data_IF_800338565163
#
_entry.id   IF_800338565163
#
_cell.length_a   1.000
_cell.length_b   1.000
_cell.length_c   1.000
_cell.angle_alpha   90.00
_cell.angle_beta   90.00
_cell.angle_gamma   90.00
#
_symmetry.space_group_name_H-M   'P 1'
#
loop_
_entity.id
_entity.type
_entity.pdbx_description
1 polymer ?
#
# COMPACT_ATOMS: atom_id res chain seq x y z
N UNK A 1 10.71 -3.80 -13.93
CA UNK A 1 9.22 -3.44 -12.72
C UNK A 1 8.91 -2.08 -13.59
N UNK A 2 7.70 -1.79 -13.55
CA UNK A 2 6.76 -0.97 -14.70
C UNK A 2 5.23 -1.09 -14.39
N UNK A 3 4.97 0.18 -13.73
CA UNK A 3 3.78 0.87 -13.62
C UNK A 3 2.90 1.75 -14.55
N UNK A 4 1.97 1.13 -14.77
CA UNK A 4 1.29 2.14 -15.86
C UNK A 4 -0.19 2.61 -15.00
N UNK A 5 -0.81 4.25 -15.08
CA UNK A 5 -1.51 4.30 -14.74
C UNK A 5 -2.25 5.65 -14.99
N UNK A 6 -3.65 5.17 -15.19
CA UNK A 6 -4.40 6.23 -16.09
C UNK A 6 -5.55 6.42 -14.87
N UNK A 7 -5.15 8.04 -14.83
CA UNK A 7 -6.16 8.79 -14.22
C UNK A 7 -7.43 9.55 -15.15
N UNK A 8 -8.56 9.71 -14.95
CA UNK A 8 -9.59 10.50 -15.37
C UNK A 8 -10.69 11.00 -14.39
N UNK A 9 -10.41 12.38 -14.29
CA UNK A 9 -11.46 13.04 -13.11
C UNK A 9 -12.07 14.24 -14.24
N UNK A 10 -13.42 14.78 -13.57
CA UNK A 10 -13.92 15.94 -13.95
C UNK A 10 -14.64 16.79 -13.41
N UNK A 11 -13.80 17.83 -12.89
CA UNK A 11 -14.41 18.75 -11.62
C UNK A 11 -15.28 20.38 -12.58
N UNK A 12 -16.19 20.40 -11.46
CA UNK A 12 -16.93 21.31 -11.58
C UNK A 12 -16.98 22.41 -10.68
N UNK A 13 -16.83 23.55 -10.83
CA UNK A 13 -16.86 24.39 -9.75
C UNK A 13 -17.68 25.18 -9.79
N UNK A 14 -18.84 25.88 -9.09
CA UNK A 14 -19.68 27.19 -9.32
C UNK A 14 -20.03 28.36 -8.21
N UNK A 15 -19.83 28.95 -8.41
CA UNK A 15 -20.02 29.76 -7.18
C UNK A 15 -21.15 31.22 -7.40
N UNK A 16 -22.66 31.22 -6.32
CA UNK A 16 -23.41 31.58 -6.73
C UNK A 16 -23.65 32.64 -5.46
N UNK A 17 -23.71 34.25 -5.35
CA UNK A 17 -23.03 35.15 -4.01
C UNK A 17 -22.23 34.50 -3.02
N UNK A 18 -22.64 34.03 -1.95
CA UNK A 18 -21.75 33.63 -0.89
C UNK A 18 -21.89 31.86 -0.85
N UNK A 19 -22.27 31.49 -2.20
CA UNK A 19 -22.23 29.71 -2.19
C UNK A 19 -20.88 29.13 -2.80
N UNK A 20 -20.31 28.55 -2.69
CA UNK A 20 -19.41 27.86 -3.52
C UNK A 20 -19.64 26.23 -3.47
N UNK A 21 -20.27 25.79 -5.06
CA UNK A 21 -19.98 24.67 -4.97
C UNK A 21 -19.53 23.86 -5.63
N UNK A 22 -18.24 22.90 -5.43
CA UNK A 22 -17.70 21.59 -6.25
C UNK A 22 -17.76 20.93 -6.56
N UNK A 23 -17.79 19.75 -7.53
CA UNK A 23 -18.10 18.66 -7.40
C UNK A 23 -17.00 17.77 -8.27
N UNK A 24 -16.14 16.85 -7.78
CA UNK A 24 -15.45 16.20 -8.63
C UNK A 24 -15.77 14.39 -8.67
N UNK A 25 -15.91 14.00 -9.82
CA UNK A 25 -15.81 12.91 -9.90
C UNK A 25 -14.65 12.46 -11.11
N UNK A 26 -14.06 11.23 -10.48
CA UNK A 26 -12.64 10.60 -11.08
C UNK A 26 -12.68 9.30 -11.28
N UNK A 27 -11.69 8.38 -11.88
CA UNK A 27 -11.90 7.17 -11.89
C UNK A 27 -10.24 6.80 -11.99
N UNK A 28 -9.67 6.01 -11.97
CA UNK A 28 -8.72 5.49 -11.53
C UNK A 28 -8.29 4.00 -12.32
N UNK A 29 -7.37 3.69 -12.95
CA UNK A 29 -6.88 2.09 -13.10
C UNK A 29 -5.16 2.45 -13.00
N UNK A 30 -4.92 1.30 -12.14
CA UNK A 30 -2.99 1.01 -11.82
C UNK A 30 -3.46 -0.80 -11.92
N UNK A 31 -2.06 -0.63 -12.91
CA UNK A 31 -1.35 -1.72 -13.14
C UNK A 31 -0.09 -1.87 -12.84
N UNK A 32 0.59 -2.61 -12.27
CA UNK A 32 1.80 -2.90 -11.69
C UNK A 32 2.43 -4.20 -12.03
N UNK A 33 3.61 -4.43 -12.43
CA UNK A 33 4.80 -5.66 -12.89
C UNK A 33 5.80 -5.55 -12.31
N UNK A 34 6.06 -6.80 -11.72
CA UNK A 34 7.62 -6.82 -11.23
C UNK A 34 7.81 -7.85 -11.77
N UNK A 35 9.63 -8.13 -11.81
CA UNK A 35 10.53 -9.12 -12.23
C UNK A 35 11.42 -8.85 -11.59
N UNK A 36 11.88 -10.01 -11.08
CA UNK A 36 13.52 -10.22 -10.10
C UNK A 36 14.40 -11.38 -11.10
N UNK A 37 15.49 -10.55 -11.23
CA UNK A 37 16.38 -11.38 -11.56
C UNK A 37 17.68 -11.19 -10.74
N UNK A 38 17.78 -12.75 -10.00
CA UNK A 38 18.59 -12.71 -8.65
C UNK A 38 20.34 -13.57 -9.20
N UNK A 39 21.27 -13.32 -9.12
CA UNK A 39 22.28 -14.20 -9.31
C UNK A 39 23.50 -14.08 -7.36
N UNK A 40 23.69 -15.45 -7.38
CA UNK A 40 24.75 -15.50 -5.94
C UNK A 40 26.22 -16.21 -7.32
N UNK A 41 27.15 -15.72 -6.69
CA UNK A 41 28.62 -16.52 -6.52
C UNK A 41 28.87 -16.99 -5.15
N UNK A 42 30.07 -17.92 -5.58
CA UNK A 42 30.08 -18.71 -4.16
C UNK A 42 32.03 -18.44 -4.34
N UNK A 43 32.46 -18.47 -3.41
CA UNK A 43 34.02 -18.33 -3.33
C UNK A 43 34.81 -16.98 -3.51
N UNK A 44 34.62 -16.14 -2.34
CA UNK A 44 35.03 -15.05 -2.78
C UNK A 44 36.38 -14.68 -2.05
N UNK A 45 37.15 -14.13 -3.63
CA UNK A 45 38.63 -14.23 -3.47
C UNK A 45 39.08 -13.17 -2.66
N UNK A 46 38.51 -11.73 -2.26
CA UNK A 46 38.95 -10.98 -0.99
C UNK A 46 37.22 -10.76 -0.39
N UNK A 47 37.02 -11.15 1.05
CA UNK A 47 35.97 -11.42 2.20
C UNK A 47 35.78 -9.21 2.16
N UNK A 48 36.50 -8.61 2.32
CA UNK A 48 36.54 -7.25 2.85
C UNK A 48 35.84 -6.22 1.42
N UNK A 49 35.71 -6.86 -0.09
CA UNK A 49 35.34 -6.17 -1.39
C UNK A 49 34.15 -7.59 -1.52
N UNK A 50 33.37 -7.42 -0.66
CA UNK A 50 32.19 -8.43 -1.91
C UNK A 50 31.35 -8.15 -2.43
N UNK A 51 31.57 -8.84 -3.74
CA UNK A 51 31.62 -8.15 -5.04
C UNK A 51 31.19 -9.67 -5.75
N UNK A 52 29.88 -9.88 -6.64
CA UNK A 52 29.71 -10.84 -7.43
C UNK A 52 30.84 -11.21 -8.49
N UNK A 53 31.51 -9.68 -8.74
CA UNK A 53 32.54 -10.00 -10.10
C UNK A 53 34.01 -10.62 -9.52
N UNK A 54 34.35 -10.70 -8.01
CA UNK A 54 35.13 -11.03 -7.32
C UNK A 54 35.18 -12.81 -6.53
N UNK A 55 33.75 -13.34 -7.25
CA UNK A 55 33.89 -14.26 -6.92
C UNK A 55 33.98 -15.58 -7.53
N UNK A 56 34.87 -16.56 -7.32
CA UNK A 56 35.10 -18.01 -8.64
C UNK A 56 33.90 -18.67 -8.84
N UNK A 57 33.32 -18.65 -8.19
CA UNK A 57 31.90 -19.94 -8.31
C UNK A 57 31.90 -20.88 -7.22
N UNK A 58 30.95 -21.56 -7.72
CA UNK A 58 31.34 -23.27 -6.87
C UNK A 58 32.01 -24.03 -8.03
N UNK A 59 33.24 -25.14 -7.87
CA UNK A 59 33.77 -25.96 -8.72
C UNK A 59 33.10 -27.14 -8.20
N UNK A 60 32.79 -27.83 -9.44
CA UNK A 60 31.93 -29.22 -9.17
C UNK A 60 33.10 -30.12 -9.69
N UNK A 61 33.99 -30.88 -9.00
CA UNK A 61 34.53 -32.33 -10.30
C UNK A 61 34.07 -33.29 -10.74
N UNK A 62 34.43 -33.59 -11.93
CA UNK A 62 33.88 -34.58 -12.35
C UNK A 62 34.89 -35.56 -11.93
N UNK A 63 34.85 -36.78 -11.39
CA UNK A 63 35.80 -38.09 -10.94
C UNK A 63 35.68 -39.10 -11.82
N UNK A 64 36.48 -39.71 -12.22
CA UNK A 64 36.14 -41.27 -12.62
C UNK A 64 36.12 -42.21 -11.63
N UNK A 65 36.29 -43.52 -12.13
CA UNK A 65 36.10 -44.47 -10.90
C UNK A 65 37.20 -44.95 -10.17
N UNK A 66 38.27 -44.36 -10.49
CA UNK A 66 39.94 -44.60 -9.93
C UNK A 66 40.24 -43.12 -9.11
N UNK A 67 38.81 -41.98 -9.38
CA UNK A 67 39.12 -40.79 -8.24
C UNK A 67 39.87 -39.66 -9.00
N UNK A 68 40.56 -39.79 -10.17
CA UNK A 68 41.36 -38.64 -10.85
C UNK A 68 40.10 -37.99 -11.53
N UNK A 69 40.45 -36.20 -11.01
CA UNK A 69 39.46 -35.51 -12.01
C UNK A 69 39.71 -35.41 -13.40
N UNK A 70 38.43 -35.82 -14.00
CA UNK A 70 38.53 -35.83 -15.35
C UNK A 70 37.67 -34.60 -16.07
N UNK A 71 37.05 -33.97 -15.05
CA UNK A 71 36.45 -32.34 -15.43
C UNK A 71 36.38 -31.74 -14.44
N UNK A 72 36.20 -30.60 -14.92
CA UNK A 72 35.23 -29.57 -13.93
C UNK A 72 34.24 -28.08 -13.79
N UNK A 73 33.27 -28.41 -14.00
CA UNK A 73 32.30 -27.59 -13.79
C UNK A 73 31.92 -25.90 -12.46
N UNK A 74 32.24 -24.66 -12.97
CA UNK A 74 31.41 -23.85 -12.31
C UNK A 74 30.10 -23.65 -12.39
N UNK A 75 29.71 -23.66 -11.44
CA UNK A 75 28.03 -23.08 -11.22
C UNK A 75 27.85 -21.98 -10.85
N UNK A 76 27.35 -20.95 -11.55
CA UNK A 76 26.74 -19.69 -11.57
C UNK A 76 24.98 -20.12 -10.82
N UNK A 77 24.70 -19.32 -9.70
CA UNK A 77 23.56 -19.26 -9.47
C UNK A 77 22.76 -18.04 -10.22
N UNK A 78 21.89 -18.37 -10.96
CA UNK A 78 20.98 -17.19 -11.71
C UNK A 78 19.85 -17.78 -11.45
N UNK A 79 19.31 -16.82 -11.14
CA UNK A 79 17.57 -17.59 -10.76
C UNK A 79 16.63 -15.84 -11.14
N UNK A 80 15.55 -16.38 -12.00
CA UNK A 80 14.22 -15.78 -11.90
C UNK A 80 13.42 -15.69 -10.57
N UNK A 81 13.55 -14.56 -10.14
CA UNK A 81 12.49 -14.28 -8.74
C UNK A 81 11.06 -14.51 -9.00
N UNK A 82 9.89 -14.48 -8.20
CA UNK A 82 8.68 -14.49 -9.00
C UNK A 82 8.01 -13.38 -10.08
N UNK A 83 7.34 -13.73 -10.93
CA UNK A 83 6.73 -12.17 -11.69
C UNK A 83 5.80 -11.81 -10.53
N UNK A 84 5.15 -10.66 -10.13
CA UNK A 84 4.45 -9.94 -9.71
C UNK A 84 3.65 -9.23 -10.80
N UNK A 85 2.10 -9.63 -10.64
CA UNK A 85 1.50 -8.16 -11.30
C UNK A 85 0.19 -8.01 -10.44
N UNK A 86 0.28 -6.91 -10.34
CA UNK A 86 -1.21 -6.22 -9.74
C UNK A 86 -1.97 -5.48 -10.31
N UNK A 87 -3.05 -5.09 -10.06
CA UNK A 87 -3.89 -4.06 -10.87
C UNK A 87 -5.05 -3.63 -9.27
N UNK A 88 -5.31 -2.37 -9.45
CA UNK A 88 -6.12 -1.97 -8.80
C UNK A 88 -6.93 -0.93 -9.89
N UNK A 89 -8.40 -1.04 -9.45
CA UNK A 89 -9.13 0.43 -10.17
C UNK A 89 -9.89 0.91 -9.41
N UNK A 90 -10.34 1.97 -9.28
CA UNK A 90 -10.95 3.68 -8.25
C UNK A 90 -11.76 3.94 -9.20
N UNK A 91 -12.81 4.38 -8.43
CA UNK A 91 -13.82 5.30 -8.65
C UNK A 91 -14.23 6.00 -7.27
N UNK A 92 -13.99 7.39 -7.45
CA UNK A 92 -14.53 8.36 -6.39
C UNK A 92 -15.52 9.34 -6.58
N UNK A 93 -16.33 9.92 -5.69
CA UNK A 93 -16.78 11.14 -6.14
C UNK A 93 -16.37 12.15 -5.09
N UNK A 94 -16.33 13.23 -4.71
CA UNK A 94 -16.09 14.25 -4.35
C UNK A 94 -17.05 15.72 -4.08
N UNK A 95 -17.25 15.95 -3.29
CA UNK A 95 -18.71 16.96 -2.84
C UNK A 95 -17.69 18.00 -2.23
N UNK A 96 -17.62 19.17 -2.57
CA UNK A 96 -17.55 20.38 -1.62
C UNK A 96 -18.32 21.48 -1.74
N UNK A 97 -18.12 22.59 -0.45
CA UNK A 97 -19.26 23.54 -0.51
C UNK A 97 -18.65 24.51 0.44
N UNK A 98 -18.61 25.43 0.27
CA UNK A 98 -18.25 26.73 1.00
C UNK A 98 -19.54 27.64 1.02
N UNK A 99 -19.79 28.08 1.97
CA UNK A 99 -20.45 29.35 2.42
C UNK A 99 -19.62 30.54 3.04
N UNK A 100 -19.44 31.67 2.23
CA UNK A 100 -18.94 33.16 2.62
C UNK A 100 -17.27 32.68 2.91
N UNK A 101 -16.66 31.81 2.84
CA UNK A 101 -15.64 31.37 4.07
C UNK A 101 -15.38 31.33 4.99
N UNK A 102 -16.90 31.04 5.58
CA UNK A 102 -17.13 30.91 7.22
C UNK A 102 -17.17 29.17 7.46
N UNK A 103 -18.24 28.73 6.56
CA UNK A 103 -18.25 27.16 6.91
C UNK A 103 -17.95 26.39 5.63
N UNK A 104 -17.47 25.49 5.78
CA UNK A 104 -16.55 24.48 4.61
C UNK A 104 -17.11 22.80 4.85
N UNK A 105 -17.63 22.38 3.78
CA UNK A 105 -17.72 21.20 3.93
C UNK A 105 -17.04 20.33 3.11
N UNK A 106 -16.98 19.20 3.00
CA UNK A 106 -16.41 18.29 2.10
C UNK A 106 -16.60 16.47 2.55
N UNK A 107 -17.16 16.32 1.41
CA UNK A 107 -17.43 14.57 1.65
C UNK A 107 -17.11 13.86 0.41
N UNK A 108 -16.48 12.73 0.53
CA UNK A 108 -15.69 11.69 -0.59
C UNK A 108 -16.48 10.42 -0.40
N UNK A 109 -16.81 9.52 -1.15
CA UNK A 109 -16.54 8.46 -1.37
C UNK A 109 -15.76 7.64 -2.38
N UNK A 110 -15.17 6.62 -2.12
CA UNK A 110 -13.81 6.01 -3.14
C UNK A 110 -14.28 4.61 -3.24
N UNK A 111 -14.49 3.56 -4.22
CA UNK A 111 -14.30 2.52 -3.77
C UNK A 111 -13.38 2.03 -4.67
N UNK A 112 -12.79 1.27 -3.99
CA UNK A 112 -11.50 0.59 -4.95
C UNK A 112 -11.64 -0.91 -4.76
N UNK A 113 -10.90 -1.12 -5.89
CA UNK A 113 -11.03 -3.21 -6.00
C UNK A 113 -9.71 -3.49 -6.50
N UNK A 114 -9.31 -4.42 -5.96
CA UNK A 114 -7.33 -5.08 -5.95
C UNK A 114 -8.00 -6.04 -6.58
N UNK A 115 -6.60 -6.66 -7.37
CA UNK A 115 -6.90 -7.87 -7.86
C UNK A 115 -5.97 -8.90 -6.63
N UNK A 116 -5.64 -8.35 -5.47
CA UNK A 116 -4.94 -9.30 -4.35
C UNK A 116 -6.22 -9.62 -3.75
N UNK A 117 -7.42 -9.54 -3.49
CA UNK A 117 -8.67 -10.07 -3.12
C UNK A 117 -9.30 -10.88 -4.12
N UNK A 118 -10.15 -11.84 -3.36
CA UNK A 118 -10.91 -12.80 -4.11
C UNK A 118 -12.38 -12.10 -4.56
N UNK A 119 -13.30 -12.56 -5.28
CA UNK A 119 -14.30 -12.11 -5.91
C UNK A 119 -15.10 -11.66 -4.76
N UNK A 120 -15.26 -12.63 -3.64
CA UNK A 120 -16.37 -11.97 -3.17
C UNK A 120 -15.88 -10.28 -1.89
N UNK A 121 -14.77 -10.17 -2.04
CA UNK A 121 -14.35 -8.99 -1.22
C UNK A 121 -13.18 -8.09 -2.09
N UNK A 122 -13.61 -8.14 -3.27
CA UNK A 122 -12.88 -7.28 -4.50
C UNK A 122 -12.41 -5.94 -4.14
N UNK A 123 -13.37 -5.67 -3.44
CA UNK A 123 -14.43 -4.02 -4.09
C UNK A 123 -14.04 -3.75 -2.33
N UNK A 124 -13.50 -2.65 -1.80
CA UNK A 124 -13.53 -1.74 -0.72
C UNK A 124 -14.57 -0.31 -1.13
N UNK A 125 -15.36 0.23 0.05
CA UNK A 125 -15.65 1.34 0.06
C UNK A 125 -15.28 2.42 1.06
N UNK A 126 -14.81 3.54 0.53
CA UNK A 126 -14.13 4.00 1.60
C UNK A 126 -14.45 5.80 2.05
N UNK A 127 -15.77 6.07 2.78
CA UNK A 127 -16.10 7.39 2.78
C UNK A 127 -15.41 8.20 3.77
N UNK A 128 -15.43 9.73 3.34
CA UNK A 128 -15.03 10.37 4.50
C UNK A 128 -15.44 11.79 4.09
N UNK A 129 -15.74 12.81 5.19
CA UNK A 129 -16.42 14.06 5.28
C UNK A 129 -15.55 14.84 6.22
N UNK A 130 -15.07 16.59 5.63
CA UNK A 130 -14.79 17.21 7.27
C UNK A 130 -15.49 18.20 6.89
N UNK A 131 -15.79 18.78 7.84
CA UNK A 131 -16.21 20.29 8.04
C UNK A 131 -14.91 21.07 8.44
N UNK A 132 -15.40 22.32 8.33
CA UNK A 132 -14.19 23.73 8.46
C UNK A 132 -15.51 24.70 9.08
N UNK A 133 -14.78 25.26 10.40
CA UNK A 133 -15.70 27.11 10.70
C UNK A 133 -14.55 28.01 10.69
N UNK A 134 -14.90 28.83 10.18
CA UNK A 134 -13.69 30.01 9.88
C UNK A 134 -14.42 31.02 10.95
N UNK A 135 -13.95 30.99 12.54
CA UNK A 135 -14.76 31.73 13.06
C UNK A 135 -14.25 32.88 13.00
N UNK A 136 -13.29 33.75 13.03
CA UNK A 136 -12.53 35.05 12.61
C UNK A 136 -13.37 35.72 11.44
N UNK A 137 -13.99 34.85 10.40
CA UNK A 137 -14.93 35.63 9.14
C UNK A 137 -16.29 35.61 9.63
N UNK A 138 -16.90 35.24 11.16
CA UNK A 138 -18.06 35.67 11.74
C UNK A 138 -17.82 37.22 12.06
N UNK A 139 -19.47 37.95 12.04
CA UNK A 139 -19.42 39.55 12.04
C UNK A 139 -18.91 39.70 14.09
N UNK A 140 -19.22 38.36 14.63
CA UNK A 140 -18.95 39.27 16.07
C UNK A 140 -17.48 39.25 16.91
N UNK A 141 -16.46 38.62 15.93
CA UNK A 141 -15.22 38.50 15.68
C UNK A 141 -14.75 39.61 15.45
N UNK A 142 -15.50 40.66 14.95
CA UNK A 142 -14.82 41.70 13.97
C UNK A 142 -13.40 42.77 14.96
N UNK A 143 -13.88 42.77 16.03
CA UNK A 143 -13.37 43.57 17.36
C UNK A 143 -11.95 42.48 17.78
N UNK A 144 -11.69 41.46 16.89
CA UNK A 144 -10.56 40.67 17.57
C UNK A 144 -9.89 40.49 16.67
N UNK A 145 -9.99 41.07 15.16
CA UNK A 145 -9.18 40.50 14.14
C UNK A 145 -7.80 41.05 14.43
N UNK A 146 -7.64 42.20 14.96
CA UNK A 146 -6.91 42.78 15.16
C UNK A 146 -5.52 42.10 15.89
N UNK A 147 -5.70 41.28 16.96
CA UNK A 147 -5.12 40.55 17.69
C UNK A 147 -4.63 38.98 16.78
N UNK A 148 -6.47 38.54 16.96
CA UNK A 148 -6.25 37.22 16.13
C UNK A 148 -6.96 37.20 14.93
N UNK A 149 -6.16 36.97 13.99
CA UNK A 149 -6.10 37.14 12.84
C UNK A 149 -6.77 36.05 12.05
N UNK A 150 -7.37 34.84 12.85
CA UNK A 150 -7.18 33.58 12.43
C UNK A 150 -7.36 32.73 13.13
N UNK A 151 -8.46 32.11 13.15
CA UNK A 151 -9.27 31.25 14.43
C UNK A 151 -10.27 29.98 13.15
N UNK A 152 -9.71 28.87 13.31
CA UNK A 152 -10.34 28.15 12.15
C UNK A 152 -10.60 26.71 13.13
N UNK A 153 -11.72 26.16 13.00
CA UNK A 153 -12.61 24.81 13.96
C UNK A 153 -12.22 23.99 12.23
N UNK A 154 -11.94 22.86 13.01
CA UNK A 154 -12.27 21.65 11.71
C UNK A 154 -12.62 20.27 12.55
N UNK A 155 -12.93 19.59 11.79
CA UNK A 155 -13.66 17.99 12.23
C UNK A 155 -13.68 17.06 10.68
N UNK A 156 -13.19 16.13 11.08
CA UNK A 156 -13.07 15.33 10.06
C UNK A 156 -13.33 13.72 10.53
N UNK A 157 -13.86 12.75 9.47
CA UNK A 157 -13.89 11.49 9.85
C UNK A 157 -13.80 10.62 8.54
N UNK A 158 -12.85 10.04 8.47
CA UNK A 158 -12.77 8.79 7.33
C UNK A 158 -12.34 7.27 7.66
N UNK A 159 -12.21 6.64 6.49
CA UNK A 159 -12.17 5.35 6.12
C UNK A 159 -10.99 4.87 5.56
N UNK A 160 -10.29 4.24 5.45
CA UNK A 160 -9.18 4.02 4.65
C UNK A 160 -8.92 2.69 4.39
N UNK A 161 -9.01 1.99 3.33
CA UNK A 161 -8.78 0.49 2.67
C UNK A 161 -6.98 0.62 2.52
N UNK A 162 -6.77 -0.89 3.28
CA UNK A 162 -4.87 -0.86 2.78
C UNK A 162 -5.22 -2.81 2.51
N UNK A 163 -4.60 -2.94 1.05
CA UNK A 163 -4.65 -3.63 0.30
C UNK A 163 -2.98 -4.64 0.37
N UNK A 164 -2.53 -4.05 1.08
CA UNK A 164 -1.02 -4.57 1.21
C UNK A 164 -0.66 -6.15 2.23
N UNK A 165 -1.15 -6.50 0.82
CA UNK A 165 -0.87 -8.53 1.19
C UNK A 165 -0.82 -8.80 -0.17
N UNK A 166 0.08 -10.11 0.05
CA UNK A 166 0.52 -11.03 -0.84
C UNK A 166 -0.35 -11.22 -1.94
N UNK A 167 0.32 -11.29 -3.50
CA UNK A 167 -0.47 -11.88 -4.03
C UNK A 167 -1.62 -13.22 -4.44
N UNK A 168 -2.29 -13.01 -4.84
CA UNK A 168 -3.41 -14.82 -4.35
C UNK A 168 -3.37 -15.25 -2.87
N UNK A 169 -3.31 -14.48 -1.82
CA UNK A 169 -2.99 -14.36 -0.10
C UNK A 169 -4.87 -15.26 -0.49
N UNK A 170 -6.13 -15.18 -1.08
CA UNK A 170 -7.10 -15.60 -0.75
C UNK A 170 -6.84 -17.31 -1.42
N UNK A 171 -5.99 -17.53 -1.80
CA UNK A 171 -6.05 -18.84 -2.76
C UNK A 171 -4.68 -19.83 -2.01
N UNK A 172 -5.00 -21.08 -1.96
CA UNK A 172 -4.16 -22.04 -1.39
C UNK A 172 -3.06 -22.20 -2.57
N UNK A 173 -1.75 -22.12 -1.52
CA UNK A 173 -0.56 -22.40 -2.10
C UNK A 173 -0.08 -24.03 -2.01
N UNK A 174 0.82 -24.78 -2.56
CA UNK A 174 1.70 -25.71 -2.47
C UNK A 174 3.37 -25.69 -2.86
N UNK A 175 3.61 -26.04 -2.29
CA UNK A 175 5.15 -26.01 -1.77
C UNK A 175 5.35 -27.29 -2.88
N UNK A 176 6.19 -27.58 -3.59
CA UNK A 176 7.02 -28.77 -4.43
C UNK A 176 8.55 -28.83 -3.78
N UNK A 177 9.13 -29.99 -4.04
CA UNK A 177 10.18 -30.28 -3.34
C UNK A 177 10.26 -30.57 -2.07
N UNK A 178 9.43 -30.99 -1.22
CA UNK A 178 9.22 -31.58 0.33
C UNK A 178 9.63 -32.85 0.15
N UNK A 179 11.07 -32.96 -0.06
CA UNK A 179 11.16 -34.63 0.30
C UNK A 179 11.01 -35.33 1.17
N UNK A 180 10.63 -36.61 1.01
CA UNK A 180 9.95 -37.68 2.05
C UNK A 180 10.83 -39.14 1.90
N UNK A 181 11.85 -39.36 2.76
CA UNK A 181 12.18 -40.73 2.53
C UNK A 181 11.79 -41.39 3.34
N UNK A 182 11.30 -42.94 1.84
CA UNK A 182 10.41 -44.17 2.68
C UNK A 182 11.29 -45.29 2.28
N UNK A 183 10.36 -46.11 2.99
CA UNK A 183 11.45 -47.10 3.28
C UNK A 183 12.60 -47.76 3.90
N UNK A 184 12.79 -49.24 4.24
CA UNK A 184 14.02 -49.10 4.85
C UNK A 184 15.09 -49.15 3.93
N UNK A 185 15.33 -48.67 2.99
CA UNK A 185 16.59 -47.89 2.09
C UNK A 185 17.09 -46.06 2.12
N UNK A 186 15.84 -45.44 2.69
CA UNK A 186 15.37 -44.47 2.82
C UNK A 186 15.50 -43.79 1.48
N UNK A 187 14.84 -44.18 0.31
CA UNK A 187 14.50 -43.87 -1.09
C UNK A 187 13.80 -42.18 -0.86
N UNK A 188 14.58 -41.13 -1.48
CA UNK A 188 13.96 -40.17 -1.27
C UNK A 188 12.89 -39.92 -2.54
N UNK A 189 11.52 -39.52 -2.06
CA UNK A 189 10.69 -38.91 -3.06
C UNK A 189 10.30 -37.53 -2.61
N UNK A 190 9.83 -36.94 -4.29
CA UNK A 190 9.32 -35.44 -4.40
C UNK A 190 8.46 -35.69 -3.95
N UNK A 191 7.64 -34.73 -2.84
CA UNK A 191 6.40 -34.80 -2.47
C UNK A 191 5.94 -33.19 -2.42
N UNK A 192 4.72 -33.10 -2.05
CA UNK A 192 4.23 -31.59 -1.74
C UNK A 192 3.60 -31.21 -0.64
N UNK A 193 3.50 -30.20 -0.47
CA UNK A 193 2.82 -29.78 1.05
C UNK A 193 2.17 -28.77 0.68
N UNK A 194 0.88 -28.56 1.09
CA UNK A 194 0.27 -27.71 1.58
C UNK A 194 0.88 -26.33 2.64
N UNK A 195 1.39 -25.29 1.19
CA UNK A 195 2.08 -23.69 2.35
C UNK A 195 0.80 -22.57 2.67
N UNK A 196 -0.08 -22.49 2.61
CA UNK A 196 -1.13 -21.51 2.87
C UNK A 196 -2.40 -22.41 2.17
N UNK A 197 -3.35 -22.04 3.95
CA UNK A 197 -4.73 -22.19 3.17
C UNK A 197 -5.27 -21.07 2.76
N UNK A 198 -6.55 -21.60 1.42
CA UNK A 198 -6.96 -20.77 1.09
C UNK A 198 -8.24 -20.16 1.69
N UNK A 199 -8.19 -18.70 1.59
CA UNK A 199 -9.32 -17.86 2.85
C UNK A 199 -10.10 -16.97 1.60
N UNK A 200 -11.15 -17.63 0.66
CA UNK A 200 -11.87 -16.61 -0.14
C UNK A 200 -12.39 -15.98 0.13
N UNK A 201 -12.51 -15.00 1.84
CA UNK A 201 -13.36 -14.16 2.06
C UNK A 201 -12.60 -13.28 3.00
N UNK A 202 -11.08 -13.73 2.62
CA UNK A 202 -10.06 -12.67 2.87
C UNK A 202 -10.49 -11.32 2.19
N UNK A 203 -10.42 -9.77 3.05
CA UNK A 203 -11.31 -8.35 3.04
C UNK A 203 -10.28 -7.66 2.98
N UNK A 204 -10.74 -6.30 2.80
CA UNK A 204 -9.63 -5.37 3.13
C UNK A 204 -9.35 -5.20 4.75
N UNK A 205 -8.37 -4.22 4.92
CA UNK A 205 -7.72 -4.19 6.11
C UNK A 205 -8.51 -2.25 6.10
N UNK A 206 -9.42 -2.30 7.10
CA UNK A 206 -10.07 -0.95 7.11
C UNK A 206 -9.14 -0.05 8.59
N UNK A 207 -8.94 0.93 8.33
CA UNK A 207 -8.52 2.13 8.98
C UNK A 207 -9.66 3.24 8.97
N UNK A 208 -10.59 2.94 10.13
CA UNK A 208 -10.85 4.61 10.53
C UNK A 208 -10.59 5.37 11.47
N UNK A 209 -10.41 7.02 11.25
CA UNK A 209 -9.95 7.97 12.13
C UNK A 209 -10.92 9.54 12.18
N UNK A 210 -10.76 9.66 13.19
CA UNK A 210 -11.40 10.66 13.75
C UNK A 210 -11.05 12.32 14.15
N UNK A 211 -10.92 13.05 13.36
CA UNK A 211 -9.72 14.40 13.92
C UNK A 211 -10.44 15.65 14.23
N UNK A 212 -10.03 16.42 15.68
CA UNK A 212 -10.25 17.55 15.55
C UNK A 212 -9.37 18.54 15.49
N UNK A 213 -9.20 19.82 15.12
CA UNK A 213 -8.17 20.98 15.07
C UNK A 213 -8.85 22.19 15.12
N UNK A 214 -7.84 22.62 15.37
CA UNK A 214 -7.85 24.23 15.97
C UNK A 214 -6.88 24.74 15.32
N UNK A 215 -6.92 25.62 14.33
CA UNK A 215 -5.64 26.89 13.83
C UNK A 215 -5.64 28.17 14.37
N UNK A 216 -4.97 28.55 14.80
CA UNK A 216 -4.62 30.11 15.82
C UNK A 216 -3.70 30.83 14.54
N UNK A 217 -4.24 32.43 14.17
CA UNK A 217 -2.71 32.82 13.73
C UNK A 217 -3.21 34.30 14.49
N UNK A 218 -2.00 34.78 15.22
CA UNK A 218 -2.01 36.15 16.01
C UNK A 218 -1.18 37.15 15.50
N UNK A 219 -1.63 38.68 15.60
CA UNK A 219 -0.76 39.64 14.91
C UNK A 219 -0.36 39.41 13.17
N UNK A 220 -1.35 39.54 12.49
CA UNK A 220 -1.64 39.09 11.17
C UNK A 220 -1.08 38.11 10.44
N UNK A 221 -0.62 36.51 11.43
CA UNK A 221 0.07 35.46 11.20
C UNK A 221 1.10 35.85 11.25
N UNK A 222 1.68 36.66 11.96
CA UNK A 222 3.32 36.25 12.73
C UNK A 222 3.68 35.60 13.48
N UNK A 223 2.31 35.21 14.20
CA UNK A 223 2.41 33.94 15.28
C UNK A 223 1.19 32.57 14.95
N UNK A 224 1.62 31.69 14.50
CA UNK A 224 0.79 30.21 14.27
C UNK A 224 1.14 29.31 14.92
N UNK A 225 -0.41 28.91 15.27
CA UNK A 225 -0.52 27.79 16.08
C UNK A 225 -1.32 26.93 15.54
N UNK A 226 -0.71 25.40 15.54
CA UNK A 226 -2.14 24.47 15.39
C UNK A 226 -2.14 23.15 16.20
N UNK A 227 -2.88 23.00 16.36
CA UNK A 227 -3.50 21.66 17.65
C UNK A 227 -4.53 20.39 16.33
N UNK A 228 -3.87 19.07 16.96
CA UNK A 228 -4.81 17.91 16.38
C UNK A 228 -5.14 17.33 17.70
N UNK A 229 -5.98 16.99 17.23
CA UNK A 229 -6.46 15.69 18.06
C UNK A 229 -7.14 14.40 17.16
N UNK A 230 -6.41 13.29 17.78
CA UNK A 230 -7.41 12.57 16.75
C UNK A 230 -7.39 11.27 17.14
N UNK A 231 -8.39 10.20 16.92
CA UNK A 231 -8.26 9.14 17.55
C UNK A 231 -8.66 7.84 15.98
N UNK A 232 -7.57 7.20 15.74
CA UNK A 232 -7.21 6.15 14.68
C UNK A 232 -7.63 4.99 15.30
N UNK A 233 -9.06 3.94 14.39
CA UNK A 233 -8.70 2.43 14.48
C UNK A 233 -8.42 1.59 13.74
N UNK A 234 -7.85 0.79 13.74
CA UNK A 234 -8.16 -0.18 12.32
C UNK A 234 -8.93 -2.02 12.50
N UNK A 235 -9.59 -2.10 11.78
CA UNK A 235 -10.58 -3.14 11.53
C UNK A 235 -9.69 -4.21 10.60
N UNK A 236 -9.72 -5.19 10.93
CA UNK A 236 -10.08 -6.65 9.89
C UNK A 236 -8.03 -6.82 9.62
N UNK A 237 -7.48 -6.26 11.02
CA UNK A 237 -6.00 -6.50 10.83
C UNK A 237 -5.42 -7.86 10.18
N UNK A 238 -5.02 -8.16 8.97
CA UNK A 238 -4.54 -9.15 8.17
C UNK A 238 -3.06 -9.77 8.74
N UNK A 239 -2.97 -11.04 9.69
CA UNK A 239 -2.06 -11.37 10.21
C UNK A 239 -1.60 -12.82 9.43
N UNK A 240 -0.28 -13.19 9.38
CA UNK A 240 -0.16 -14.49 8.86
C UNK A 240 0.61 -15.78 9.67
N UNK A 241 -0.35 -16.31 9.72
CA UNK A 241 -0.32 -17.74 10.51
C UNK A 241 0.59 -18.77 10.44
N UNK A 242 1.79 -19.02 10.70
CA UNK A 242 2.58 -20.33 10.33
C UNK A 242 1.49 -21.35 10.41
N UNK A 243 1.77 -22.28 9.22
CA UNK A 243 0.88 -23.53 9.50
C UNK A 243 2.32 -24.73 10.28
#
# INVERSE_FOLDING_TARGET
>A
VGSEMCIRDRTYDKTIGKHTFGVVLGQSALKYKGDQLGGNRWNLVNPNKPSIDYATGNVEYTKDADGNITGATVQYGVYGGPYTEHRMSSMFARLSYNYNERYMIQATIRRDGSSRFGINNKYGTFPSVSVGWNVTNEEFMADTREWLSNLKVRASWGKNGNDNIAEFGYTSLTAMGNNVLLGKDAIKWNGSKAQRLANPDLKWEESEQTDLGIDLGFFNNALTFSADYYIKKTNGMIITMPI
#
